data_IF_749559038378
#
_entry.id   IF_749559038378
#
_cell.length_a   1.000
_cell.length_b   1.000
_cell.length_c   1.000
_cell.angle_alpha   90.00
_cell.angle_beta   90.00
_cell.angle_gamma   90.00
#
_symmetry.space_group_name_H-M   'P 1'
#
loop_
_entity.id
_entity.type
_entity.pdbx_description
1 polymer ?
#
# COMPACT_ATOMS: atom_id res chain seq x y z
N UNK A 1 -37.22 -9.46 -2.06
CA UNK A 1 -36.49 -10.91 -2.37
C UNK A 1 -35.41 -10.29 -3.35
N UNK A 2 -34.44 -9.50 -2.96
CA UNK A 2 -33.60 -9.14 -4.17
C UNK A 2 -33.52 -10.16 -5.58
N UNK A 3 -33.53 -9.81 -6.55
CA UNK A 3 -33.16 -10.55 -7.75
C UNK A 3 -31.67 -11.21 -7.86
N UNK A 4 -31.67 -12.64 -7.79
CA UNK A 4 -30.28 -12.71 -7.80
C UNK A 4 -29.72 -12.62 -8.90
N UNK A 5 -30.10 -11.97 -9.92
CA UNK A 5 -29.87 -12.10 -11.52
C UNK A 5 -29.06 -10.44 -11.46
N UNK A 6 -29.63 -9.78 -10.72
CA UNK A 6 -29.34 -8.19 -10.43
C UNK A 6 -27.94 -8.44 -9.65
N UNK A 7 -28.04 -9.06 -8.26
CA UNK A 7 -26.61 -8.89 -7.44
C UNK A 7 -25.64 -9.46 -8.05
N UNK A 8 -26.08 -10.45 -9.00
CA UNK A 8 -24.28 -11.01 -9.60
C UNK A 8 -24.21 -9.80 -10.82
N UNK A 9 -25.18 -9.33 -10.82
CA UNK A 9 -24.71 -8.46 -12.49
C UNK A 9 -23.95 -7.52 -11.73
N UNK A 10 -24.68 -6.47 -10.54
CA UNK A 10 -24.05 -5.71 -9.68
C UNK A 10 -22.21 -5.97 -9.13
N UNK A 11 -21.92 -6.95 -9.12
CA UNK A 11 -20.71 -7.53 -8.35
C UNK A 11 -19.94 -7.31 -9.70
N UNK A 12 -20.67 -8.02 -10.98
CA UNK A 12 -19.53 -7.63 -12.45
C UNK A 12 -18.90 -6.82 -12.66
N UNK A 13 -20.03 -5.71 -12.50
CA UNK A 13 -20.18 -3.96 -12.76
C UNK A 13 -19.13 -3.49 -11.79
N UNK A 14 -18.93 -4.07 -10.57
CA UNK A 14 -18.14 -3.12 -9.49
C UNK A 14 -16.66 -3.96 -9.93
N UNK A 15 -16.36 -4.97 -9.91
CA UNK A 15 -15.55 -5.90 -10.50
C UNK A 15 -14.88 -5.24 -11.43
N UNK A 16 -15.52 -4.58 -12.47
CA UNK A 16 -15.23 -4.25 -13.81
C UNK A 16 -14.64 -2.89 -13.52
N UNK A 17 -15.46 -1.90 -12.63
CA UNK A 17 -14.85 -0.68 -12.63
C UNK A 17 -13.88 -0.76 -11.77
N UNK A 18 -13.52 -1.31 -10.25
CA UNK A 18 -12.45 -1.26 -10.26
C UNK A 18 -11.40 -1.71 -10.57
N UNK A 19 -11.19 -3.20 -12.15
CA UNK A 19 -9.91 -3.36 -12.80
C UNK A 19 -9.59 -2.58 -13.52
N UNK A 20 -10.82 -1.78 -14.42
CA UNK A 20 -10.31 -0.49 -15.17
C UNK A 20 -9.50 0.56 -14.22
N UNK A 21 -10.10 1.26 -13.66
CA UNK A 21 -9.29 1.98 -12.54
C UNK A 21 -7.97 1.42 -12.38
N UNK A 22 -7.79 0.60 -11.29
CA UNK A 22 -6.51 -0.02 -11.46
C UNK A 22 -5.36 -0.08 -12.14
N UNK A 23 -6.10 -0.76 -13.39
CA UNK A 23 -5.00 -0.88 -15.11
C UNK A 23 -4.92 0.68 -15.37
N UNK A 24 -5.49 1.46 -15.44
CA UNK A 24 -5.10 3.01 -15.75
C UNK A 24 -4.19 3.39 -15.03
N UNK A 25 -4.27 3.28 -14.10
CA UNK A 25 -3.61 4.08 -12.77
C UNK A 25 -1.86 3.50 -13.08
N UNK A 26 -2.00 1.94 -13.21
CA UNK A 26 -0.88 1.62 -13.55
C UNK A 26 -0.32 1.94 -14.75
N UNK A 27 -1.08 1.96 -15.34
CA UNK A 27 -0.57 2.31 -16.99
C UNK A 27 -0.37 4.03 -17.05
N UNK A 28 -0.47 5.05 -16.03
CA UNK A 28 -0.42 6.21 -16.22
C UNK A 28 0.99 6.28 -14.97
N UNK A 29 0.91 5.93 -14.11
CA UNK A 29 2.60 5.24 -13.23
C UNK A 29 3.31 4.67 -14.15
N UNK A 30 3.13 4.25 -15.41
CA UNK A 30 4.51 3.72 -15.73
C UNK A 30 4.67 4.08 -16.64
N UNK A 31 4.15 4.76 -17.69
CA UNK A 31 4.17 5.90 -18.67
C UNK A 31 4.93 6.87 -18.11
N UNK A 32 4.65 7.91 -16.57
CA UNK A 32 5.20 8.88 -15.84
C UNK A 32 6.81 8.21 -15.45
N UNK A 33 6.71 7.31 -15.11
CA UNK A 33 7.95 6.81 -14.24
C UNK A 33 8.69 6.67 -15.56
N UNK A 34 8.77 5.95 -16.94
CA UNK A 34 9.68 6.04 -18.09
C UNK A 34 9.57 7.24 -18.66
N UNK A 35 8.86 8.34 -18.63
CA UNK A 35 9.09 9.50 -18.89
C UNK A 35 10.21 10.77 -18.32
N UNK A 36 9.57 10.25 -17.04
CA UNK A 36 11.08 10.79 -15.99
C UNK A 36 12.14 10.08 -16.00
N UNK A 37 11.97 8.58 -16.72
CA UNK A 37 13.61 7.89 -16.61
C UNK A 37 14.26 8.32 -17.78
N UNK A 38 13.59 8.47 -19.09
CA UNK A 38 13.79 8.88 -19.86
C UNK A 38 14.29 10.63 -20.40
N UNK A 39 13.94 11.28 -18.98
CA UNK A 39 14.12 12.95 -18.71
C UNK A 39 15.49 12.61 -18.21
N UNK A 40 16.06 12.02 -16.97
CA UNK A 40 16.97 11.75 -16.47
C UNK A 40 17.96 11.18 -17.29
N UNK A 41 17.79 10.05 -17.97
CA UNK A 41 18.93 9.39 -19.28
C UNK A 41 19.36 10.42 -19.53
N UNK A 42 18.61 11.34 -20.67
CA UNK A 42 18.90 12.55 -21.01
C UNK A 42 19.45 13.48 -20.38
N UNK A 43 19.76 13.51 -19.43
CA UNK A 43 20.27 14.75 -18.64
C UNK A 43 21.55 14.45 -18.40
N UNK A 44 21.34 13.26 -17.70
CA UNK A 44 22.98 12.76 -16.96
C UNK A 44 23.51 11.47 -17.21
N UNK A 45 23.27 10.88 -18.23
CA UNK A 45 23.52 9.64 -19.04
C UNK A 45 23.01 8.30 -17.73
N UNK A 46 23.28 6.93 -18.95
CA UNK A 46 22.85 6.13 -18.14
C UNK A 46 24.06 5.87 -16.65
N UNK A 47 25.00 6.17 -16.87
CA UNK A 47 25.99 6.12 -16.22
C UNK A 47 25.79 6.82 -15.02
N UNK A 48 24.94 7.89 -15.10
CA UNK A 48 24.41 8.76 -13.75
C UNK A 48 23.73 9.15 -13.31
N UNK A 49 22.71 7.64 -13.22
CA UNK A 49 21.17 6.90 -12.47
C UNK A 49 22.00 7.20 -11.26
N UNK A 50 20.78 7.49 -10.06
CA UNK A 50 21.40 7.20 -8.55
C UNK A 50 20.06 6.05 -8.15
N UNK A 51 20.71 5.68 -7.11
CA UNK A 51 19.48 4.62 -6.32
C UNK A 51 18.33 5.27 -6.23
N UNK A 52 17.67 6.66 -6.26
CA UNK A 52 15.84 6.88 -6.89
C UNK A 52 15.57 6.50 -8.04
N UNK A 53 16.13 6.13 -8.94
CA UNK A 53 16.35 6.26 -10.13
C UNK A 53 16.26 4.82 -10.23
N UNK A 54 16.84 3.96 -9.39
CA UNK A 54 16.28 2.66 -10.02
C UNK A 54 15.42 2.13 -8.65
N UNK A 55 14.75 2.74 -7.42
CA UNK A 55 13.96 2.27 -6.68
C UNK A 55 12.84 2.66 -7.20
N UNK A 56 12.63 3.35 -8.09
CA UNK A 56 11.56 3.73 -8.50
C UNK A 56 10.86 2.70 -9.39
N UNK A 57 11.70 1.94 -10.09
CA UNK A 57 11.33 0.69 -11.01
C UNK A 57 11.26 -0.47 -9.96
N UNK A 58 11.73 -0.28 -9.15
CA UNK A 58 11.74 -1.52 -8.05
C UNK A 58 10.16 -0.91 -7.48
N UNK A 59 9.86 -0.12 -7.03
CA UNK A 59 7.94 0.66 -6.91
C UNK A 59 7.24 0.22 -7.89
N UNK A 60 7.74 0.35 -9.11
CA UNK A 60 7.20 0.09 -10.40
C UNK A 60 6.37 -0.97 -10.88
N UNK A 61 7.74 -2.26 -10.43
CA UNK A 61 7.39 -3.70 -10.66
C UNK A 61 6.51 -4.10 -9.29
N UNK A 62 6.27 -3.83 -8.04
CA UNK A 62 5.73 -4.28 -6.79
C UNK A 62 4.55 -3.64 -7.04
N UNK A 63 3.89 -2.07 -8.10
CA UNK A 63 2.73 -1.73 -8.13
C UNK A 63 2.07 -2.59 -9.19
N UNK A 64 2.93 -3.07 -10.04
CA UNK A 64 2.35 -3.86 -11.24
C UNK A 64 1.74 -5.37 -10.59
N UNK A 65 2.78 -6.00 -9.51
CA UNK A 65 2.25 -7.15 -8.44
C UNK A 65 1.49 -6.99 -7.63
N UNK A 66 0.91 -5.73 -7.26
CA UNK A 66 -0.20 -5.40 -6.47
C UNK A 66 -1.85 -5.27 -7.47
N UNK A 67 -1.28 -4.64 -8.28
CA UNK A 67 -2.04 -4.81 -8.98
C UNK A 67 -2.91 -5.78 -9.76
N UNK A 68 -1.95 -6.99 -10.19
CA UNK A 68 -2.36 -7.99 -10.46
C UNK A 68 -2.77 -9.24 -9.11
N UNK A 69 -2.42 -8.84 -7.83
CA UNK A 69 -2.76 -9.27 -6.88
C UNK A 69 -4.50 -8.95 -6.19
N UNK A 70 -4.22 -7.93 -6.86
CA UNK A 70 -5.63 -6.99 -6.25
C UNK A 70 -6.77 -7.30 -7.42
N UNK A 71 -6.04 -7.57 -8.75
CA UNK A 71 -7.33 -8.19 -9.87
C UNK A 71 -7.65 -9.40 -9.80
N UNK A 72 -6.62 -10.29 -9.09
CA UNK A 72 -6.78 -11.85 -8.71
C UNK A 72 -7.97 -12.27 -7.49
N UNK A 73 -8.14 -11.09 -6.53
CA UNK A 73 -9.07 -11.49 -5.83
C UNK A 73 -10.80 -10.86 -6.23
N UNK A 74 -10.41 -10.59 -7.16
CA UNK A 74 -11.99 -10.61 -8.29
C UNK A 74 -11.99 -11.79 -9.47
N UNK A 75 -10.26 -11.96 -9.88
CA UNK A 75 -11.04 -13.12 -10.88
C UNK A 75 -10.87 -14.52 -10.43
N UNK A 76 -9.95 -14.39 -9.55
CA UNK A 76 -10.00 -16.23 -9.42
C UNK A 76 -10.67 -16.31 -7.53
N UNK A 77 -10.64 -15.53 -6.80
CA UNK A 77 -11.60 -15.72 -5.89
C UNK A 77 -12.72 -15.23 -5.22
N UNK A 78 -13.49 -14.64 -6.47
CA UNK A 78 -14.35 -14.07 -6.74
C UNK A 78 -14.91 -12.87 -5.47
N UNK A 79 -13.93 -12.50 -5.42
CA UNK A 79 -14.24 -11.47 -4.18
C UNK A 79 -14.17 -12.08 -2.92
N UNK A 80 -14.18 -12.94 -2.88
CA UNK A 80 -14.44 -14.10 -1.71
C UNK A 80 -12.74 -13.79 -0.71
N UNK A 81 -13.25 -14.22 0.45
CA UNK A 81 -11.83 -14.52 1.86
C UNK A 81 -12.72 -15.25 2.94
N UNK A 82 -11.78 -15.39 3.82
CA UNK A 82 -12.51 -15.91 5.45
C UNK A 82 -13.22 -14.56 6.37
N UNK A 83 -13.44 -13.62 5.76
CA UNK A 83 -14.41 -12.71 6.50
C UNK A 83 -15.87 -12.83 6.18
N UNK A 84 -16.46 -11.62 6.41
CA UNK A 84 -18.08 -11.57 6.13
C UNK A 84 -18.45 -12.88 5.42
N UNK A 85 -18.78 -13.72 7.06
CA UNK A 85 -19.64 -14.85 6.96
C UNK A 85 -20.63 -15.08 7.99
N UNK A 86 -22.00 -15.25 8.04
CA UNK A 86 -22.53 -15.66 9.55
C UNK A 86 -21.77 -16.42 9.89
N UNK A 87 -22.42 -16.95 11.16
CA UNK A 87 -21.70 -18.33 11.57
C UNK A 87 -22.69 -19.57 11.33
N UNK A 88 -24.02 -19.24 10.92
CA UNK A 88 -24.24 -20.88 10.86
C UNK A 88 -23.95 -20.92 8.98
N UNK A 89 -23.85 -19.92 8.26
CA UNK A 89 -22.87 -20.08 6.93
C UNK A 89 -21.83 -20.80 6.94
N UNK A 90 -21.17 -20.08 7.74
CA UNK A 90 -19.82 -20.37 8.10
C UNK A 90 -19.59 -22.39 8.27
N UNK A 91 -20.25 -22.74 9.49
CA UNK A 91 -20.65 -23.78 9.89
C UNK A 91 -21.08 -25.22 8.65
N UNK A 92 -22.17 -24.07 8.43
CA UNK A 92 -22.71 -25.05 6.61
C UNK A 92 -21.87 -25.10 5.46
N UNK A 93 -20.99 -24.27 5.25
CA UNK A 93 -19.91 -24.68 3.96
C UNK A 93 -18.94 -25.92 4.30
N UNK A 94 -19.53 -26.63 2.82
CA UNK A 94 -18.93 -28.09 2.51
C UNK A 94 -17.28 -27.67 2.55
N UNK A 95 -16.17 -28.10 3.70
CA UNK A 95 -14.70 -27.91 2.88
C UNK A 95 -14.12 -28.06 1.70
N UNK A 96 -15.00 -29.19 1.33
CA UNK A 96 -14.57 -29.97 -0.69
C UNK A 96 -15.66 -29.19 -1.35
N UNK A 97 -16.09 -27.85 -1.26
CA UNK A 97 -16.81 -26.55 -2.12
C UNK A 97 -16.03 -25.88 -3.03
N UNK A 98 -15.89 -26.04 -3.74
CA UNK A 98 -15.43 -24.84 -4.94
C UNK A 98 -15.30 -23.28 -4.07
N UNK A 99 -16.30 -22.87 -3.32
CA UNK A 99 -16.43 -21.70 -2.39
C UNK A 99 -15.46 -21.63 -1.31
N UNK A 100 -15.12 -22.45 -0.60
CA UNK A 100 -14.73 -23.14 0.36
C UNK A 100 -13.31 -23.06 -0.31
N UNK A 101 -12.98 -23.28 -1.69
CA UNK A 101 -11.27 -22.90 -1.78
C UNK A 101 -11.09 -22.07 -2.73
N UNK A 102 -12.22 -20.57 -2.89
CA UNK A 102 -12.17 -19.13 -3.29
C UNK A 102 -11.80 -18.78 -2.49
N UNK A 103 -12.56 -18.74 -0.90
CA UNK A 103 -12.29 -18.42 0.25
C UNK A 103 -11.10 -18.40 0.27
N UNK A 104 -10.23 -19.78 0.83
CA UNK A 104 -8.94 -19.86 1.15
C UNK A 104 -8.04 -18.99 0.49
N UNK A 105 -8.20 -19.02 -1.28
CA UNK A 105 -7.12 -18.52 -1.55
C UNK A 105 -7.42 -16.77 -1.91
N UNK A 106 -8.60 -16.59 -1.59
CA UNK A 106 -8.69 -15.00 -1.63
C UNK A 106 -8.13 -14.80 -0.40
N UNK A 107 -7.76 -15.51 0.74
CA UNK A 107 -7.45 -14.85 2.24
C UNK A 107 -6.00 -14.49 1.84
N UNK A 108 -5.60 -16.02 1.00
CA UNK A 108 -3.68 -15.91 0.64
C UNK A 108 -3.59 -14.48 -0.01
N UNK A 109 -4.18 -14.65 -0.94
CA UNK A 109 -4.06 -13.13 -2.21
C UNK A 109 -4.02 -11.91 -1.18
N UNK A 110 -4.78 -11.84 0.01
CA UNK A 110 -5.07 -10.61 0.28
C UNK A 110 -3.99 -10.64 1.83
N UNK A 111 -3.18 -11.28 2.20
CA UNK A 111 -2.32 -11.56 2.66
C UNK A 111 -0.81 -11.11 1.70
N UNK A 112 -0.70 -11.61 1.28
CA UNK A 112 -0.10 -11.30 -0.07
C UNK A 112 -0.37 -9.88 -0.71
N UNK A 113 -0.94 -9.44 -0.75
CA UNK A 113 -1.55 -8.07 -1.19
C UNK A 113 -1.24 -7.07 -0.23
N UNK A 114 -1.04 -7.14 0.91
CA UNK A 114 -0.37 -6.44 1.90
C UNK A 114 0.78 -6.43 2.40
N UNK A 115 1.62 -7.63 1.81
CA UNK A 115 3.05 -7.40 2.34
C UNK A 115 3.74 -6.63 0.27
N UNK A 116 2.90 -7.25 -0.62
CA UNK A 116 3.34 -5.82 -1.22
C UNK A 116 3.22 -4.52 -1.48
N UNK A 117 1.87 -4.30 -0.55
CA UNK A 117 1.29 -3.14 -0.78
C UNK A 117 2.28 -2.10 0.30
N UNK A 118 2.73 -3.08 1.57
CA UNK A 118 3.54 -2.77 2.44
C UNK A 118 4.92 -1.96 1.74
N UNK A 119 5.59 -2.91 1.06
CA UNK A 119 6.83 -2.97 0.32
C UNK A 119 6.88 -2.04 -0.43
N UNK A 120 6.17 -1.71 -1.40
CA UNK A 120 5.43 -1.05 -1.96
C UNK A 120 6.23 0.52 -1.31
N UNK A 121 5.02 0.83 -0.24
CA UNK A 121 5.24 2.27 0.08
C UNK A 121 6.45 2.22 0.70
N UNK A 122 6.98 1.45 1.05
CA UNK A 122 8.20 1.82 1.73
C UNK A 122 9.57 1.66 1.10
N UNK A 123 9.31 1.62 -0.19
CA UNK A 123 10.33 1.33 -1.36
C UNK A 123 10.02 2.77 -1.67
N UNK A 124 9.12 3.49 -2.15
CA UNK A 124 8.82 4.69 -2.17
C UNK A 124 9.30 6.18 -1.24
N UNK A 125 8.90 5.74 -0.31
CA UNK A 125 9.50 6.69 0.84
C UNK A 125 10.94 6.17 0.94
N UNK A 126 11.57 5.69 0.72
CA UNK A 126 13.03 5.19 0.70
C UNK A 126 13.38 6.17 -0.71
N UNK A 127 12.84 6.23 -1.75
CA UNK A 127 13.52 6.53 -2.57
C UNK A 127 13.38 8.33 -2.42
N UNK A 128 12.23 8.37 -2.30
CA UNK A 128 11.99 10.22 -1.67
C UNK A 128 13.43 10.11 -0.15
N UNK A 129 13.51 9.34 0.42
CA UNK A 129 14.74 9.93 1.48
C UNK A 129 16.09 10.15 0.57
N UNK A 130 16.71 9.18 -0.89
CA UNK A 130 17.55 9.20 -1.61
C UNK A 130 17.64 10.70 -2.02
N UNK A 131 16.37 10.95 -2.76
CA UNK A 131 16.16 12.53 -3.60
C UNK A 131 16.30 13.39 -2.75
N UNK A 132 16.22 13.72 -1.11
CA UNK A 132 16.28 14.18 -0.30
C UNK A 132 17.49 14.50 0.07
N UNK A 133 18.32 13.40 0.54
CA UNK A 133 19.59 13.29 0.34
C UNK A 133 20.85 14.25 -1.09
N UNK A 134 20.05 14.22 -1.84
CA UNK A 134 20.26 14.84 -3.19
C UNK A 134 20.23 16.41 -3.20
N UNK A 135 18.75 16.36 -2.74
CA UNK A 135 18.18 17.94 -3.10
C UNK A 135 19.23 18.77 -1.89
N UNK A 136 19.58 18.26 -0.67
CA UNK A 136 19.75 18.56 0.15
C UNK A 136 21.54 18.90 0.25
N UNK A 137 22.02 17.94 -0.86
CA UNK A 137 23.62 18.36 -0.99
C UNK A 137 24.20 19.71 -0.92
N UNK A 138 25.27 19.62 0.03
CA UNK A 138 25.59 21.46 0.06
C UNK A 138 24.96 22.49 1.53
N UNK A 139 24.02 21.48 2.34
CA UNK A 139 23.60 21.88 2.98
C UNK A 139 24.17 21.41 4.62
N UNK A 140 23.71 21.90 5.64
CA UNK A 140 24.14 22.05 7.35
C UNK A 140 23.84 20.47 7.11
N UNK A 141 25.17 20.07 8.16
CA UNK A 141 25.06 18.56 8.68
C UNK A 141 23.75 17.60 9.46
N UNK A 142 22.83 19.07 9.68
CA UNK A 142 21.54 18.85 10.45
C UNK A 142 20.59 17.93 9.75
N UNK A 143 20.38 18.14 8.05
CA UNK A 143 19.87 17.63 7.18
C UNK A 143 20.15 16.37 6.98
N UNK A 144 21.28 16.19 7.05
CA UNK A 144 22.44 14.70 6.59
C UNK A 144 21.79 13.72 7.68
N UNK A 145 21.72 14.51 9.03
CA UNK A 145 21.29 13.35 10.33
C UNK A 145 19.98 13.42 10.57
N UNK A 146 18.74 13.78 9.87
CA UNK A 146 17.65 13.78 9.59
C UNK A 146 17.26 12.86 8.56
N UNK A 147 18.11 12.70 7.64
CA UNK A 147 18.00 11.79 6.48
C UNK A 147 18.54 10.50 7.19
N UNK A 148 19.61 10.46 7.94
CA UNK A 148 19.43 8.81 8.23
C UNK A 148 19.15 8.59 9.40
N UNK A 149 18.83 9.57 10.20
CA UNK A 149 17.39 8.57 11.40
C UNK A 149 16.10 8.64 10.00
N UNK A 150 15.70 8.98 9.29
CA UNK A 150 14.82 8.76 8.35
C UNK A 150 14.95 7.41 8.03
N UNK A 151 15.77 6.99 7.03
CA UNK A 151 16.65 5.35 7.07
C UNK A 151 16.07 4.28 7.81
N UNK A 152 16.67 4.62 9.11
CA UNK A 152 16.49 4.11 10.50
C UNK A 152 15.52 3.58 10.65
N UNK A 153 14.23 4.85 10.74
CA UNK A 153 12.84 4.60 11.24
C UNK A 153 11.84 3.97 10.26
N UNK A 154 12.65 4.09 8.74
CA UNK A 154 11.65 3.54 7.63
C UNK A 154 12.04 1.82 7.79
N UNK A 155 13.83 1.66 8.08
CA UNK A 155 13.64 -0.18 7.98
C UNK A 155 13.09 -0.82 9.19
N UNK A 156 13.29 0.10 10.41
CA UNK A 156 12.47 -0.41 11.64
C UNK A 156 10.66 -0.57 11.44
N UNK A 157 9.85 0.85 11.11
CA UNK A 157 8.73 0.38 10.80
C UNK A 157 8.19 -0.74 10.01
N UNK A 158 8.90 -0.91 9.05
CA UNK A 158 8.95 -1.51 8.00
C UNK A 158 8.79 -2.96 8.36
N UNK A 159 9.89 -3.42 9.08
CA UNK A 159 10.17 -4.57 9.86
C UNK A 159 9.21 -4.72 11.16
N UNK A 160 8.43 -3.95 11.75
CA UNK A 160 7.37 -3.90 12.84
C UNK A 160 6.15 -4.38 11.91
N UNK A 161 5.84 -3.72 10.95
CA UNK A 161 4.61 -4.02 9.82
C UNK A 161 4.29 -5.15 9.12
N UNK A 162 5.52 -5.52 9.00
CA UNK A 162 5.93 -7.18 8.39
C UNK A 162 5.63 -8.26 9.05
N UNK A 163 6.24 -7.99 10.58
CA UNK A 163 6.47 -8.98 11.46
C UNK A 163 4.73 -8.85 12.35
N UNK A 164 4.29 -7.64 12.39
CA UNK A 164 2.96 -7.55 12.94
C UNK A 164 1.66 -8.18 11.95
N UNK A 165 2.07 -8.17 10.31
CA UNK A 165 1.34 -9.05 9.34
C UNK A 165 1.23 -10.73 9.49
N UNK A 166 2.45 -10.92 9.62
CA UNK A 166 3.03 -12.36 9.75
C UNK A 166 2.90 -13.27 10.91
N UNK A 167 3.13 -12.44 12.46
CA UNK A 167 3.20 -13.29 13.50
C UNK A 167 2.12 -12.67 14.35
N UNK A 168 0.27 -11.84 14.16
CA UNK A 168 -0.50 -11.53 14.69
C UNK A 168 -1.06 -12.43 14.92
N UNK A 169 -1.31 -13.56 14.27
CA UNK A 169 -2.12 -14.62 13.43
C UNK A 169 -1.51 -16.14 13.96
N UNK A 170 -1.65 -16.55 15.17
CA UNK A 170 -1.09 -17.69 15.17
C UNK A 170 -1.86 -19.04 15.92
N UNK A 171 -1.85 -20.29 15.53
CA UNK A 171 -1.09 -20.97 14.36
C UNK A 171 -1.00 -19.73 13.15
N UNK A 172 -0.18 -19.95 12.08
CA UNK A 172 0.06 -19.33 10.94
C UNK A 172 -1.55 -19.17 9.69
N UNK A 173 -1.58 -21.20 9.93
CA UNK A 173 -2.66 -20.91 8.66
C UNK A 173 -3.92 -20.69 8.90
N UNK A 174 -4.39 -20.21 10.26
CA UNK A 174 -5.66 -19.10 10.63
C UNK A 174 -6.06 -17.97 9.70
N UNK A 175 -4.99 -17.81 9.42
CA UNK A 175 -5.18 -16.52 7.94
C UNK A 175 -6.03 -17.01 6.86
N UNK A 176 -6.53 -17.98 6.73
CA UNK A 176 -7.33 -18.92 5.55
C UNK A 176 -8.13 -20.21 5.86
N UNK A 177 -8.41 -20.27 7.48
CA UNK A 177 -9.16 -20.63 7.66
C UNK A 177 -10.38 -20.47 7.98
N UNK A 178 -11.45 -21.20 7.18
CA UNK A 178 -12.78 -20.87 7.18
C UNK A 178 -13.68 -21.09 8.34
N UNK A 179 -13.84 -22.21 8.95
CA UNK A 179 -14.42 -23.09 10.52
C UNK A 179 -13.92 -23.96 10.96
N UNK A 180 -13.40 -23.63 12.17
CA UNK A 180 -14.18 -22.76 13.24
C UNK A 180 -13.80 -21.67 12.47
N UNK A 181 -14.56 -20.49 13.51
CA UNK A 181 -14.07 -18.70 13.39
C UNK A 181 -12.43 -18.32 13.61
N UNK A 182 -11.64 -18.19 13.23
CA UNK A 182 -10.36 -17.74 13.47
C UNK A 182 -10.39 -16.36 14.51
N UNK A 183 -11.13 -16.14 14.22
CA UNK A 183 -11.11 -14.49 14.76
C UNK A 183 -10.72 -13.57 13.66
N UNK A 184 -11.08 -11.89 14.15
CA UNK A 184 -10.63 -10.96 13.41
C UNK A 184 -9.07 -10.78 13.02
N UNK A 185 -8.61 -11.27 14.62
CA UNK A 185 -6.93 -11.21 14.13
C UNK A 185 -6.27 -11.82 12.58
N UNK A 186 -7.17 -12.74 12.79
CA UNK A 186 -7.12 -13.75 11.49
C UNK A 186 -7.67 -13.51 10.23
N UNK A 187 -8.37 -12.42 9.89
CA UNK A 187 -8.76 -11.92 8.93
C UNK A 187 -7.47 -11.02 8.30
N UNK A 188 -6.87 -11.60 6.88
CA UNK A 188 -6.42 -10.61 6.43
C UNK A 188 -6.96 -9.29 5.89
N UNK A 189 -8.05 -9.82 5.38
CA UNK A 189 -8.79 -7.92 5.00
C UNK A 189 -9.16 -7.21 5.88
N UNK A 190 -9.23 -7.69 6.87
CA UNK A 190 -10.30 -6.78 7.49
C UNK A 190 -9.92 -6.74 9.15
N UNK A 191 -8.55 -7.61 9.05
CA UNK A 191 -8.01 -7.80 10.62
C UNK A 191 -7.55 -6.02 11.28
N UNK A 192 -8.05 -5.52 12.20
CA UNK A 192 -8.33 -4.40 13.62
C UNK A 192 -6.48 -4.33 13.47
N UNK A 193 -6.13 -5.05 13.78
CA UNK A 193 -4.81 -5.06 14.20
C UNK A 193 -3.70 -4.86 13.61
N UNK A 194 -3.59 -5.59 11.95
CA UNK A 194 -3.13 -5.15 10.82
C UNK A 194 -3.18 -3.93 10.29
N UNK A 195 -4.62 -3.82 10.14
CA UNK A 195 -4.87 -2.24 9.39
C UNK A 195 -4.24 -0.88 10.45
N UNK A 196 -4.18 -1.11 11.42
CA UNK A 196 -4.19 -0.30 12.84
C UNK A 196 -2.83 0.11 12.87
N UNK A 197 -2.04 -0.66 13.19
CA UNK A 197 -0.56 -0.77 13.07
C UNK A 197 0.10 -0.21 12.07
N UNK A 198 -0.45 -1.10 10.52
CA UNK A 198 0.03 -0.52 9.24
C UNK A 198 -0.29 0.84 9.57
N UNK A 199 -1.20 1.46 9.63
CA UNK A 199 -1.52 2.89 9.94
C UNK A 199 -0.67 3.88 10.32
N UNK A 200 -0.88 3.82 11.68
CA UNK A 200 -0.13 4.40 12.50
C UNK A 200 1.42 4.12 11.75
N UNK A 201 2.22 3.59 11.09
CA UNK A 201 3.14 3.76 10.98
C UNK A 201 3.52 4.27 9.70
N UNK A 202 2.36 3.96 8.71
CA UNK A 202 2.53 4.60 7.71
C UNK A 202 1.85 5.89 7.73
N UNK A 203 1.17 6.97 8.35
CA UNK A 203 1.40 8.33 8.85
C UNK A 203 2.10 8.79 9.62
N UNK A 204 2.81 7.82 10.17
CA UNK A 204 3.87 8.82 11.21
C UNK A 204 4.92 8.81 10.70
N UNK A 205 5.50 7.83 9.30
CA UNK A 205 6.76 7.99 8.36
C UNK A 205 6.43 8.90 7.68
N UNK A 206 5.28 9.20 6.95
CA UNK A 206 4.65 10.34 5.82
C UNK A 206 5.23 12.08 6.82
N UNK A 207 4.66 11.98 7.90
CA UNK A 207 4.89 13.24 8.98
C UNK A 207 6.25 13.17 9.10
N UNK A 208 7.04 12.52 9.31
CA UNK A 208 8.53 12.78 8.82
C UNK A 208 9.23 12.81 8.37
N UNK A 209 8.77 12.38 7.00
CA UNK A 209 9.55 12.79 5.47
C UNK A 209 9.66 13.87 5.23
N UNK A 210 8.03 14.51 5.33
CA UNK A 210 7.44 15.72 5.17
C UNK A 210 8.14 16.98 6.16
N UNK A 211 8.47 16.56 7.26
CA UNK A 211 8.86 17.17 8.16
C UNK A 211 10.45 17.77 7.82
N UNK A 212 11.09 17.04 6.69
CA UNK A 212 12.54 17.17 6.56
C UNK A 212 12.62 18.46 5.99
N UNK A 213 12.24 18.91 4.57
CA UNK A 213 12.14 19.93 3.99
C UNK A 213 11.35 21.35 4.29
N UNK A 214 10.60 21.15 5.37
CA UNK A 214 9.65 22.46 5.82
C UNK A 214 10.89 23.19 6.21
N UNK A 215 11.58 23.25 7.20
CA UNK A 215 12.73 24.32 7.67
C UNK A 215 13.77 24.61 6.58
N UNK A 216 13.89 24.38 5.24
CA UNK A 216 14.36 24.56 4.09
C UNK A 216 13.17 25.16 3.29
N UNK A 217 12.19 25.11 3.43
CA UNK A 217 11.47 26.09 2.94
C UNK A 217 10.97 27.46 3.27
N UNK A 218 11.54 27.58 4.61
CA UNK A 218 11.19 28.56 6.00
C UNK A 218 12.20 29.66 5.82
N UNK A 219 13.28 29.21 5.67
CA UNK A 219 14.84 29.71 5.48
C UNK A 219 15.40 29.99 4.36
N UNK A 220 15.10 29.41 3.16
CA UNK A 220 15.73 29.26 1.71
C UNK A 220 15.53 30.26 1.15
N UNK A 221 16.30 31.16 -0.26
CA UNK A 221 16.44 31.95 -1.46
C UNK A 221 16.27 30.73 -2.46
N UNK A 222 15.45 29.43 -2.47
CA UNK A 222 15.52 29.12 -3.73
C UNK A 222 15.26 29.12 -5.17
N UNK A 223 15.29 28.67 -5.81
CA UNK A 223 15.40 29.30 -7.32
C UNK A 223 13.27 28.38 -7.10
N UNK A 224 13.00 29.75 -8.00
CA UNK A 224 11.31 29.63 -7.85
C UNK A 224 11.24 27.80 -8.27
N UNK A 225 11.55 27.21 -9.49
CA UNK A 225 11.52 26.27 -9.85
C UNK A 225 11.46 24.79 -9.13
N UNK A 226 12.66 25.32 -7.87
CA UNK A 226 12.93 24.03 -6.82
C UNK A 226 11.36 24.47 -5.87
N UNK A 227 11.57 25.48 -5.49
CA UNK A 227 10.35 25.60 -4.66
C UNK A 227 8.84 25.04 -4.78
N UNK A 228 8.80 24.95 -6.36
CA UNK A 228 7.21 25.09 -6.52
C UNK A 228 7.52 23.62 -6.51
N UNK A 229 8.23 22.77 -7.42
CA UNK A 229 8.42 21.26 -7.24
C UNK A 229 8.28 20.48 -5.50
N UNK A 230 8.69 21.48 -4.64
CA UNK A 230 8.56 20.87 -3.29
C UNK A 230 7.76 21.23 -2.58
N UNK A 231 6.97 22.45 -3.10
CA UNK A 231 5.21 22.73 -2.82
C UNK A 231 4.76 21.87 -3.34
N UNK A 232 4.53 21.26 -4.45
CA UNK A 232 3.55 20.19 -5.36
C UNK A 232 4.00 18.75 -4.48
N UNK A 233 5.22 18.34 -3.96
CA UNK A 233 5.53 17.44 -3.31
C UNK A 233 4.66 17.16 -1.84
N UNK A 234 5.01 18.63 -1.08
CA UNK A 234 4.16 18.58 0.28
C UNK A 234 2.81 18.11 0.08
N UNK A 235 1.86 19.05 -0.90
CA UNK A 235 0.47 19.04 -1.10
C UNK A 235 -0.14 17.74 -1.36
N UNK A 236 0.76 17.18 -2.39
CA UNK A 236 0.61 15.43 -2.09
C UNK A 236 1.10 14.46 -1.35
N UNK A 237 1.86 14.78 -0.33
CA UNK A 237 1.77 13.72 0.76
C UNK A 237 1.11 14.13 1.60
N UNK A 238 0.41 15.65 2.17
CA UNK A 238 -0.72 15.50 2.65
C UNK A 238 -2.15 14.95 2.15
N UNK A 239 -1.84 15.10 1.26
CA UNK A 239 -3.57 13.85 0.29
C UNK A 239 -3.13 13.03 0.46
N UNK A 240 -2.02 12.41 0.03
CA UNK A 240 -1.81 10.60 1.09
C UNK A 240 -2.54 10.48 2.42
N UNK A 241 -1.79 10.95 2.96
CA UNK A 241 -2.23 11.44 4.56
C UNK A 241 -3.74 11.19 4.42
N UNK A 242 -4.32 12.10 3.97
CA UNK A 242 -5.69 12.23 4.05
C UNK A 242 -6.42 10.97 3.19
N UNK A 243 -6.02 10.15 2.29
CA UNK A 243 -6.38 9.09 1.73
C UNK A 243 -6.37 7.89 2.55
N UNK A 244 -5.05 7.77 3.22
CA UNK A 244 -4.67 6.87 4.03
C UNK A 244 -5.67 6.68 5.28
N UNK A 245 -6.03 7.99 5.43
CA UNK A 245 -7.03 7.91 6.55
C UNK A 245 -8.44 7.31 6.60
N UNK A 246 -8.33 8.42 5.41
CA UNK A 246 -10.05 8.09 4.77
C UNK A 246 -10.26 6.11 4.67
N UNK A 247 -9.19 5.73 4.08
CA UNK A 247 -8.70 3.74 3.77
C UNK A 247 -9.25 3.21 5.06
N UNK A 248 -8.52 3.99 6.29
CA UNK A 248 -8.25 3.04 7.67
C UNK A 248 -9.81 3.19 8.28
N UNK A 249 -10.33 4.44 8.19
CA UNK A 249 -11.76 4.69 8.67
C UNK A 249 -12.95 3.84 7.75
N UNK A 250 -12.68 3.41 6.11
CA UNK A 250 -13.36 2.77 5.68
C UNK A 250 -13.16 1.09 6.38
N UNK A 251 -12.00 0.38 6.22
CA UNK A 251 -12.02 -0.54 6.70
C UNK A 251 -12.37 -1.09 8.23
N UNK A 252 -12.41 -0.19 9.28
CA UNK A 252 -12.30 0.00 10.59
C UNK A 252 -14.06 -0.34 10.54
N UNK A 253 -15.23 0.86 9.70
CA UNK A 253 -16.16 0.92 10.05
C UNK A 253 -17.03 -0.89 9.76
N UNK A 254 -16.47 -1.00 8.16
CA UNK A 254 -16.90 -2.31 7.77
C UNK A 254 -16.80 -3.38 8.64
N UNK A 255 -15.66 -3.27 9.59
CA UNK A 255 -15.13 -4.51 10.28
C UNK A 255 -15.82 -4.55 11.80
N UNK A 256 -16.42 -3.18 12.23
CA UNK A 256 -17.52 -3.28 13.28
C UNK A 256 -19.17 -3.41 12.54
N UNK A 257 -19.12 -3.71 11.32
CA UNK A 257 -20.64 -3.87 11.25
C UNK A 257 -20.56 -5.44 11.07
N UNK A 258 -19.81 -6.22 10.45
CA UNK A 258 -19.84 -7.09 10.47
C UNK A 258 -19.47 -8.01 11.44
N UNK A 259 -18.83 -7.80 12.94
CA UNK A 259 -18.62 -8.23 14.19
C UNK A 259 -19.87 -8.69 14.95
#
# INVERSE_FOLDING_TARGET
MADPGAEAAAQIKAFQQFSTEAWTLLAVAICVTSLRTYARVRAVGVRGLQADDVLVWVAATLYCIETGLAYSVGAVAHGLANNDMPPEYRAALSPDSAEHHQRVTGSKIQLAGWSVYSTLLWVLKTSLLFFYMRLTAGLSRSYLVRIYMGFGFLGISWIIVMSNLYLSCRPFHKNWQINPDPGNVCYPAVSRQIVWVYFAFNITTDLFLLSIPVPMLWKSSLRPVKKIGLILLFSGGIFIIICATLRCILIVTVSLFIS
#
